data_IF_313114260246
#
_entry.id   IF_313114260246
#
_cell.length_a   1.000
_cell.length_b   1.000
_cell.length_c   1.000
_cell.angle_alpha   90.00
_cell.angle_beta   90.00
_cell.angle_gamma   90.00
#
_symmetry.space_group_name_H-M   'P 1'
#
loop_
_entity.id
_entity.type
_entity.pdbx_description
1 polymer ?
#
# COMPACT_ATOMS: atom_id res chain seq x y z
N UNK A 1 -2.51 6.19 16.72
CA UNK A 1 -2.18 5.00 15.61
C UNK A 1 -2.79 4.73 14.78
N UNK A 2 -4.32 4.73 14.28
CA UNK A 2 -4.96 4.66 13.38
C UNK A 2 -5.34 5.63 12.25
N UNK A 3 -5.16 6.48 12.32
CA UNK A 3 -4.89 7.86 11.59
C UNK A 3 -3.85 7.55 10.48
N UNK A 4 -2.93 7.47 10.60
CA UNK A 4 -1.63 6.66 10.17
C UNK A 4 -1.73 5.90 9.26
N UNK A 5 -2.73 4.62 9.01
CA UNK A 5 -2.99 3.71 8.76
C UNK A 5 -4.08 4.21 7.81
N UNK A 6 -5.17 5.17 8.17
CA UNK A 6 -6.23 5.27 7.14
C UNK A 6 -5.52 6.41 6.28
N UNK A 7 -4.31 7.07 6.47
CA UNK A 7 -3.48 7.61 5.52
C UNK A 7 -2.79 7.01 4.61
N UNK A 8 -2.55 6.03 4.60
CA UNK A 8 -1.38 5.22 3.91
C UNK A 8 -2.69 4.73 3.00
N UNK A 9 -3.51 4.30 3.49
CA UNK A 9 -4.37 3.41 3.02
C UNK A 9 -5.31 4.43 1.72
N UNK A 10 -5.81 5.84 2.20
CA UNK A 10 -6.01 7.23 0.96
C UNK A 10 -4.68 6.99 -0.13
N UNK A 11 -3.91 7.22 0.07
CA UNK A 11 -1.98 7.42 -0.84
C UNK A 11 -2.25 6.07 -1.54
N UNK A 12 -2.81 5.29 -1.30
CA UNK A 12 -2.65 3.94 -1.78
C UNK A 12 -3.45 3.48 -2.91
N UNK A 13 -5.12 3.88 -2.85
CA UNK A 13 -6.23 3.84 -3.27
C UNK A 13 -6.02 5.24 -4.41
N UNK A 14 -5.48 6.51 -4.26
CA UNK A 14 -5.01 7.55 -4.90
C UNK A 14 -4.28 7.22 -6.25
N UNK A 15 -3.16 6.29 -5.81
CA UNK A 15 -1.97 5.94 -6.49
C UNK A 15 -2.57 4.78 -7.63
N UNK A 16 -3.71 3.78 -7.12
CA UNK A 16 -4.60 3.16 -7.71
C UNK A 16 -5.57 3.66 -9.14
N UNK A 17 -6.25 4.96 -8.80
CA UNK A 17 -7.11 5.25 -9.52
C UNK A 17 -6.09 6.23 -10.61
N UNK A 18 -5.14 6.64 -10.45
CA UNK A 18 -4.17 7.23 -11.76
C UNK A 18 -3.37 6.42 -12.33
N UNK A 19 -3.46 5.30 -11.45
CA UNK A 19 -3.01 4.47 -12.66
C UNK A 19 -3.47 4.02 -13.88
N UNK A 20 -4.44 3.51 -13.50
CA UNK A 20 -5.73 2.50 -14.62
C UNK A 20 -6.37 3.95 -15.11
N UNK A 21 -6.31 5.18 -15.07
CA UNK A 21 -6.76 5.97 -15.63
C UNK A 21 -6.34 6.44 -16.76
N UNK A 22 -4.86 5.54 -17.32
CA UNK A 22 -3.75 5.74 -18.38
C UNK A 22 -3.74 4.43 -19.37
N UNK A 23 -4.81 4.93 -20.48
CA UNK A 23 -4.84 3.96 -21.30
C UNK A 23 -3.95 4.08 -22.50
N UNK A 24 -2.99 4.01 -22.61
CA UNK A 24 -2.11 4.15 -23.52
C UNK A 24 -0.59 3.62 -23.64
N UNK A 25 -0.26 2.65 -24.05
CA UNK A 25 0.90 1.94 -23.93
C UNK A 25 2.68 2.13 -24.16
N UNK A 26 3.08 3.05 -23.90
CA UNK A 26 4.59 3.07 -24.34
C UNK A 26 5.65 2.91 -22.84
N UNK A 27 7.11 3.22 -22.67
CA UNK A 27 7.64 3.06 -21.70
C UNK A 27 6.42 3.54 -20.27
N UNK A 28 6.14 5.28 -20.29
CA UNK A 28 5.27 5.49 -19.17
C UNK A 28 4.62 3.83 -18.61
N UNK A 29 4.02 3.12 -19.04
CA UNK A 29 3.20 2.25 -18.32
C UNK A 29 3.45 1.35 -18.22
N UNK A 30 4.78 0.88 -17.84
CA UNK A 30 5.76 -0.04 -17.20
C UNK A 30 5.81 0.69 -16.34
N UNK A 31 5.74 1.78 -16.06
CA UNK A 31 6.14 3.03 -14.79
C UNK A 31 4.76 3.08 -13.76
N UNK A 32 3.56 3.21 -14.97
CA UNK A 32 2.09 3.18 -14.32
C UNK A 32 1.78 2.23 -13.45
N UNK A 33 2.39 0.56 -14.02
CA UNK A 33 1.90 -0.57 -13.58
C UNK A 33 3.08 -0.89 -12.54
N UNK A 34 4.15 -0.81 -12.64
CA UNK A 34 4.86 -0.37 -11.42
C UNK A 34 4.50 0.55 -9.80
N UNK A 35 3.76 1.61 -10.21
CA UNK A 35 3.60 2.46 -9.51
C UNK A 35 2.28 1.62 -8.40
N UNK A 36 0.77 1.07 -10.13
CA UNK A 36 0.06 -0.06 -9.15
C UNK A 36 0.14 -0.89 -8.47
N UNK A 37 1.18 -1.84 -8.55
CA UNK A 37 1.88 -3.02 -7.78
C UNK A 37 2.12 -2.50 -6.25
N UNK A 38 3.19 -1.24 -6.02
CA UNK A 38 3.31 -0.27 -4.94
C UNK A 38 1.98 0.04 -4.16
N UNK A 39 1.34 0.34 -4.99
CA UNK A 39 -0.02 0.79 -4.44
C UNK A 39 -1.22 -0.27 -3.42
N UNK A 40 -1.28 -1.39 -4.64
CA UNK A 40 -1.41 -2.14 -3.77
C UNK A 40 -1.09 -2.90 -2.62
N UNK A 41 0.21 -2.90 -2.42
CA UNK A 41 1.18 -2.81 -1.91
C UNK A 41 0.97 -2.53 -0.62
N UNK A 42 0.80 -1.10 -0.45
CA UNK A 42 0.50 0.00 0.51
C UNK A 42 -0.60 -0.33 1.10
N UNK A 43 -1.98 -0.59 0.21
CA UNK A 43 -3.42 -0.80 0.46
C UNK A 43 -3.10 -1.79 1.52
N UNK A 44 -3.18 -3.57 0.93
CA UNK A 44 -2.83 -4.64 1.83
C UNK A 44 -2.03 -4.37 2.86
N UNK A 45 -0.85 -3.99 3.11
CA UNK A 45 0.02 -3.54 4.29
C UNK A 45 -0.59 -2.45 5.29
N UNK A 46 -1.48 -1.53 4.78
CA UNK A 46 -2.18 -1.29 5.96
C UNK A 46 -3.16 -1.46 6.54
N UNK A 47 -3.77 -2.69 5.75
CA UNK A 47 -5.12 -3.51 6.43
C UNK A 47 -4.35 -4.48 7.27
N UNK A 48 -3.46 -5.05 7.17
CA UNK A 48 -3.09 -5.66 8.08
C UNK A 48 -2.60 -4.99 9.25
N UNK A 49 -2.49 -3.85 9.42
CA UNK A 49 -1.84 -3.33 10.02
C UNK A 49 -2.72 -2.56 11.06
N UNK A 50 -4.02 -2.26 10.53
CA UNK A 50 -5.71 -1.99 10.82
C UNK A 50 -5.61 -2.88 11.70
N UNK A 51 -5.83 -4.53 11.73
CA UNK A 51 -6.30 -5.75 12.60
C UNK A 51 -5.71 -5.36 13.75
N UNK A 52 -6.57 -5.69 14.87
CA UNK A 52 -6.75 -5.97 16.09
C UNK A 52 -5.35 -6.86 16.16
N UNK A 53 -4.47 -6.40 17.02
CA UNK A 53 -3.21 -7.40 17.35
C UNK A 53 -2.13 -7.88 16.31
N UNK A 54 -2.23 -6.88 15.76
CA UNK A 54 -0.89 -6.50 14.28
C UNK A 54 0.55 -6.08 15.39
N UNK A 55 -0.32 -5.27 15.90
CA UNK A 55 1.03 -4.58 16.63
C UNK A 55 2.05 -5.39 17.62
N UNK A 56 1.49 -6.26 18.50
CA UNK A 56 2.33 -7.74 18.46
C UNK A 56 2.75 -8.58 18.03
N UNK A 57 2.17 -8.55 16.51
CA UNK A 57 2.87 -9.83 15.62
C UNK A 57 4.34 -8.90 14.79
N UNK A 58 3.97 -7.00 14.96
CA UNK A 58 5.22 -6.51 14.44
C UNK A 58 6.23 -6.23 15.97
N UNK A 59 5.88 -6.52 17.21
CA UNK A 59 7.04 -6.85 18.12
C UNK A 59 7.69 -7.94 18.25
N UNK A 60 7.28 -9.15 18.09
CA UNK A 60 7.31 -10.57 18.24
C UNK A 60 8.50 -10.24 17.04
N UNK A 61 8.15 -9.62 15.83
CA UNK A 61 9.09 -9.79 14.49
C UNK A 61 10.20 -8.74 15.14
N UNK A 62 9.98 -7.59 15.17
CA UNK A 62 11.21 -7.09 15.86
C UNK A 62 12.20 -7.45 16.95
N UNK A 63 11.62 -8.57 17.78
CA UNK A 63 12.72 -9.13 18.75
C UNK A 63 13.05 -10.10 18.56
N UNK A 64 12.95 -10.95 17.27
CA UNK A 64 13.39 -11.87 16.78
C UNK A 64 14.72 -11.35 16.00
N UNK A 65 14.72 -10.66 15.73
CA UNK A 65 15.63 -9.50 15.29
C UNK A 65 16.92 -9.32 16.10
#
# INVERSE_FOLDING_TARGET
MGFWYFLTLAVGITLLIISVSNKEVSRSTKFVIACFVLGILLVIGSLLLFLPGSSSIIEQLLQLN
#
